data_IF_025471335079
#
_entry.id   IF_025471335079
#
_cell.length_a   1.000
_cell.length_b   1.000
_cell.length_c   1.000
_cell.angle_alpha   90.00
_cell.angle_beta   90.00
_cell.angle_gamma   90.00
#
_symmetry.space_group_name_H-M   'P 1'
#
loop_
_entity.id
_entity.type
_entity.pdbx_description
1 polymer ?
#
# COMPACT_ATOMS: atom_id res chain seq x y z
N UNK A 1 -14.67 8.72 25.46
CA UNK A 1 -14.47 7.58 24.51
C UNK A 1 -13.39 8.53 22.96
N UNK A 2 -11.98 8.29 22.71
CA UNK A 2 -11.67 9.08 21.68
C UNK A 2 -13.18 8.78 20.62
N UNK A 3 -12.77 9.85 19.75
CA UNK A 3 -13.71 10.02 18.84
C UNK A 3 -12.54 9.81 17.62
N UNK A 4 -12.36 8.29 16.45
CA UNK A 4 -11.74 9.09 15.23
C UNK A 4 -11.73 10.12 14.86
N UNK A 5 -10.48 10.70 14.24
CA UNK A 5 -10.35 11.84 13.42
C UNK A 5 -9.65 11.77 11.78
N UNK A 6 -10.84 11.79 10.71
CA UNK A 6 -10.41 11.59 9.46
C UNK A 6 -10.40 10.22 9.31
N UNK A 7 -10.22 10.16 7.87
CA UNK A 7 -9.98 8.99 6.98
C UNK A 7 -8.94 8.54 6.23
N UNK A 8 -8.14 7.45 5.97
CA UNK A 8 -7.34 7.18 4.91
C UNK A 8 -8.12 6.27 4.07
N UNK A 9 -8.26 6.45 2.74
CA UNK A 9 -8.21 5.61 1.63
C UNK A 9 -7.09 4.98 1.45
N UNK A 10 -6.79 3.40 1.37
CA UNK A 10 -4.78 2.51 1.33
C UNK A 10 -4.55 2.87 0.06
N UNK A 11 -6.18 3.13 -1.32
CA UNK A 11 -5.52 3.36 -2.41
C UNK A 11 -6.59 2.84 -3.48
N UNK A 12 -6.30 1.41 -3.63
CA UNK A 12 -7.41 0.72 -4.71
C UNK A 12 -8.96 1.20 -4.26
N UNK A 13 -9.69 1.28 -4.67
CA UNK A 13 -11.22 1.41 -4.75
C UNK A 13 -11.74 0.71 -5.78
N UNK A 14 -12.87 -0.34 -5.44
CA UNK A 14 -13.90 -0.68 -6.66
C UNK A 14 -14.39 -0.33 -7.31
N UNK A 15 -14.03 0.77 -8.18
CA UNK A 15 -14.42 1.48 -9.56
C UNK A 15 -13.80 0.77 -10.67
N UNK A 16 -14.22 1.28 -12.15
CA UNK A 16 -13.95 1.00 -13.11
C UNK A 16 -12.97 2.18 -13.57
N UNK A 17 -13.04 3.73 -12.96
CA UNK A 17 -12.06 4.84 -13.64
C UNK A 17 -11.88 5.62 -11.99
N UNK A 18 -10.67 6.26 -12.39
CA UNK A 18 -10.32 6.81 -11.29
C UNK A 18 -11.11 8.46 -11.12
N UNK A 19 -11.88 9.24 -11.91
CA UNK A 19 -12.67 10.10 -11.82
C UNK A 19 -13.92 9.75 -10.60
N UNK A 20 -14.39 8.45 -10.87
CA UNK A 20 -15.74 8.28 -10.34
C UNK A 20 -15.21 7.80 -8.54
N UNK A 21 -13.90 7.11 -8.71
CA UNK A 21 -13.06 6.56 -7.34
C UNK A 21 -12.81 8.01 -6.48
N UNK A 22 -12.50 8.92 -7.35
CA UNK A 22 -11.74 10.88 -6.60
C UNK A 22 -13.38 11.14 -6.16
N UNK A 23 -14.36 11.69 -7.01
CA UNK A 23 -15.58 12.16 -6.45
C UNK A 23 -16.12 11.55 -5.83
N UNK A 24 -16.28 9.78 -6.01
CA UNK A 24 -17.30 9.74 -4.62
C UNK A 24 -16.69 9.51 -3.13
N UNK A 25 -15.81 9.62 -3.58
CA UNK A 25 -14.81 10.00 -2.23
C UNK A 25 -14.55 11.39 -1.47
N UNK A 26 -14.88 12.14 -2.26
CA UNK A 26 -14.78 13.76 -1.90
C UNK A 26 -15.85 13.54 -1.33
N UNK A 27 -17.06 13.07 -2.10
CA UNK A 27 -18.62 12.99 -2.15
C UNK A 27 -19.43 13.07 -0.28
N UNK A 28 -18.70 11.63 -0.07
CA UNK A 28 -18.77 11.15 1.29
C UNK A 28 -18.34 11.49 1.92
N UNK A 29 -16.88 11.17 2.08
CA UNK A 29 -15.87 11.41 3.28
C UNK A 29 -15.72 12.90 3.23
N UNK A 30 -15.24 13.80 2.46
CA UNK A 30 -15.37 15.24 2.55
C UNK A 30 -13.80 15.65 3.39
N UNK A 31 -14.28 16.43 4.23
CA UNK A 31 -13.56 16.81 5.12
C UNK A 31 -12.67 16.01 6.22
N UNK A 32 -12.93 14.85 5.57
CA UNK A 32 -12.07 13.47 6.69
C UNK A 32 -11.32 13.34 5.82
N UNK A 33 -10.77 13.51 4.22
CA UNK A 33 -9.71 12.71 3.91
C UNK A 33 -8.58 14.54 3.93
N UNK A 34 -7.74 13.99 4.25
CA UNK A 34 -6.98 14.61 3.16
C UNK A 34 -5.63 14.19 2.14
N UNK A 35 -5.98 13.50 1.88
CA UNK A 35 -5.60 12.36 0.93
C UNK A 35 -6.42 11.76 0.35
N UNK A 36 -6.46 11.62 -1.22
CA UNK A 36 -7.33 10.72 -2.17
C UNK A 36 -6.66 10.02 -3.26
N UNK A 37 -6.54 9.16 -3.48
CA UNK A 37 -5.89 7.89 -4.43
C UNK A 37 -6.45 7.74 -5.57
N UNK A 38 -6.33 7.14 -6.67
CA UNK A 38 -7.16 7.19 -8.10
C UNK A 38 -8.33 5.68 -7.74
N UNK A 39 -7.64 5.14 -6.76
CA UNK A 39 -8.29 3.80 -6.92
C UNK A 39 -7.20 2.78 -7.57
N UNK A 40 -6.14 2.69 -8.29
CA UNK A 40 -5.48 1.68 -8.54
C UNK A 40 -6.17 0.90 -10.06
N UNK A 41 -6.85 1.42 -10.76
CA UNK A 41 -7.84 1.13 -11.50
C UNK A 41 -7.29 0.45 -13.01
N UNK A 42 -8.22 -0.11 -13.67
CA UNK A 42 -7.43 -0.69 -14.62
C UNK A 42 -6.59 -2.06 -14.78
N UNK A 43 -5.49 -2.19 -15.18
CA UNK A 43 -4.37 -3.13 -15.04
C UNK A 43 -3.56 -3.27 -13.86
N UNK A 44 -4.42 -1.94 -13.11
CA UNK A 44 -3.77 -2.00 -11.89
C UNK A 44 -4.25 -2.25 -10.73
N UNK A 45 -5.63 -2.78 -10.70
CA UNK A 45 -6.60 -3.15 -10.09
C UNK A 45 -6.03 -4.36 -8.95
N UNK A 46 -5.38 -5.28 -9.05
CA UNK A 46 -4.82 -5.85 -8.94
C UNK A 46 -3.55 -5.74 -8.25
N UNK A 47 -3.18 -4.74 -8.11
CA UNK A 47 -1.68 -3.87 -7.05
C UNK A 47 -0.26 -4.42 -7.81
N UNK A 48 0.23 -5.25 -7.72
CA UNK A 48 1.21 -5.41 -8.40
C UNK A 48 1.27 -6.65 -9.61
N UNK A 49 -0.22 -7.15 -10.00
CA UNK A 49 -0.32 -8.28 -10.63
C UNK A 49 0.06 -8.28 -12.18
N UNK A 50 0.20 -6.68 -12.58
CA UNK A 50 0.12 -6.55 -13.84
C UNK A 50 2.06 -6.46 -14.49
N UNK A 51 2.69 -6.26 -13.36
CA UNK A 51 3.82 -6.31 -13.66
C UNK A 51 4.90 -7.26 -14.21
N UNK A 52 4.17 -8.34 -14.31
CA UNK A 52 5.17 -9.63 -15.24
C UNK A 52 5.07 -9.38 -16.73
N UNK A 53 3.60 -8.86 -17.24
CA UNK A 53 3.56 -8.45 -18.05
C UNK A 53 4.18 -7.19 -18.50
N UNK A 54 4.52 -5.96 -17.68
CA UNK A 54 5.63 -5.38 -18.04
C UNK A 54 7.24 -5.36 -18.65
N UNK A 55 7.25 -6.22 -17.11
CA UNK A 55 8.80 -6.72 -16.75
C UNK A 55 9.09 -7.99 -18.22
N UNK A 56 8.34 -8.51 -18.54
CA UNK A 56 8.56 -9.83 -19.51
C UNK A 56 8.81 -8.99 -20.80
N UNK A 57 8.67 -7.63 -21.20
CA UNK A 57 8.93 -6.95 -22.69
C UNK A 57 10.29 -6.25 -22.74
N UNK A 58 11.00 -6.82 -21.52
CA UNK A 58 12.91 -6.43 -21.51
C UNK A 58 13.14 -7.89 -21.97
N UNK A 59 14.44 -6.85 -22.73
CA UNK A 59 15.23 -8.17 -23.50
C UNK A 59 16.35 -8.76 -22.53
N UNK A 60 15.78 -10.20 -22.24
CA UNK A 60 16.57 -10.84 -21.18
C UNK A 60 15.48 -11.17 -19.82
N UNK A 61 14.66 -11.04 -20.15
CA UNK A 61 13.93 -11.64 -18.86
C UNK A 61 12.78 -12.64 -19.35
N UNK A 62 12.90 -13.56 -19.28
CA UNK A 62 11.54 -14.52 -19.84
C UNK A 62 10.81 -15.25 -18.64
N UNK A 63 9.18 -15.83 -19.25
CA UNK A 63 8.82 -15.92 -18.12
C UNK A 63 8.85 -18.18 -18.08
N UNK A 64 8.68 -18.31 -17.01
CA UNK A 64 8.77 -19.64 -16.51
C UNK A 64 7.20 -20.13 -16.98
N UNK A 65 7.70 -21.25 -17.90
CA UNK A 65 6.49 -22.02 -18.45
C UNK A 65 6.37 -21.96 -20.09
N UNK A 66 5.48 -23.23 -20.59
CA UNK A 66 5.15 -22.74 -21.68
C UNK A 66 3.65 -22.22 -21.66
N UNK A 67 2.77 -22.63 -21.21
CA UNK A 67 1.29 -22.48 -20.94
C UNK A 67 1.11 -20.95 -20.21
N UNK A 68 0.36 -19.98 -20.63
CA UNK A 68 0.04 -18.91 -19.95
C UNK A 68 -0.78 -19.11 -18.63
N UNK A 69 -0.78 -18.61 -17.83
CA UNK A 69 -1.44 -18.36 -16.23
C UNK A 69 -2.18 -17.29 -16.14
N UNK A 70 -3.78 -17.66 -16.97
CA UNK A 70 -4.63 -16.47 -17.01
C UNK A 70 -4.65 -15.83 -15.19
N UNK A 71 -5.12 -14.39 -15.41
CA UNK A 71 -4.84 -13.89 -14.38
C UNK A 71 -6.15 -12.46 -14.76
N UNK A 72 -6.97 -12.02 -13.75
CA UNK A 72 -8.36 -11.00 -14.11
C UNK A 72 -7.83 -10.09 -14.95
N UNK A 73 -8.61 -9.20 -15.28
CA UNK A 73 -8.52 -8.28 -16.42
C UNK A 73 -7.23 -8.70 -17.78
N UNK A 74 -6.63 -9.68 -18.06
CA UNK A 74 -6.21 -10.19 -19.12
C UNK A 74 -4.73 -10.49 -19.11
N UNK A 75 -4.65 -10.00 -17.30
CA UNK A 75 -3.00 -10.76 -17.25
C UNK A 75 -2.56 -12.13 -17.31
N UNK A 76 -1.19 -11.98 -17.36
CA UNK A 76 -0.45 -13.39 -17.21
C UNK A 76 0.78 -13.46 -16.00
N UNK A 77 0.08 -14.46 -15.00
CA UNK A 77 0.59 -14.66 -13.83
C UNK A 77 1.56 -15.80 -13.97
N UNK A 78 2.10 -16.22 -14.39
CA UNK A 78 3.51 -16.79 -15.00
C UNK A 78 4.40 -16.07 -14.39
N UNK A 79 5.62 -17.16 -13.64
CA UNK A 79 6.61 -16.67 -12.98
C UNK A 79 8.01 -15.47 -13.89
N UNK A 80 8.30 -15.20 -13.55
CA UNK A 80 9.60 -14.41 -14.32
C UNK A 80 10.65 -14.85 -13.94
N UNK A 81 12.00 -14.98 -14.99
CA UNK A 81 13.68 -15.18 -14.93
C UNK A 81 14.26 -14.97 -15.55
N UNK A 82 15.35 -14.82 -15.21
CA UNK A 82 17.07 -13.88 -16.13
C UNK A 82 16.75 -14.82 -17.01
N UNK A 83 17.12 -14.39 -18.32
CA UNK A 83 17.40 -15.86 -19.43
C UNK A 83 19.03 -16.13 -19.52
N UNK A 84 18.69 -17.26 -19.99
CA UNK A 84 20.32 -18.02 -19.50
C UNK A 84 21.37 -17.38 -20.49
N UNK A 85 22.36 -17.11 -19.28
CA UNK A 85 23.84 -16.31 -20.05
C UNK A 85 23.85 -14.74 -19.91
N UNK A 86 22.36 -14.24 -19.30
CA UNK A 86 22.66 -12.63 -19.09
C UNK A 86 22.73 -12.26 -17.87
N UNK A 87 23.85 -11.43 -17.80
CA UNK A 87 23.77 -10.47 -16.53
C UNK A 87 22.56 -9.81 -16.48
N UNK A 88 22.27 -9.46 -15.38
CA UNK A 88 20.92 -8.52 -15.09
C UNK A 88 21.38 -6.99 -15.39
N UNK A 89 22.54 -6.79 -14.73
CA UNK A 89 22.84 -5.49 -14.67
C UNK A 89 23.26 -4.75 -16.11
N UNK A 90 22.65 -5.24 -17.00
CA UNK A 90 22.84 -4.72 -18.76
C UNK A 90 21.28 -4.80 -19.04
N UNK A 91 20.39 -5.09 -18.64
CA UNK A 91 19.08 -5.20 -18.61
C UNK A 91 18.33 -3.73 -18.61
N UNK A 92 17.72 -3.34 -19.59
CA UNK A 92 16.95 -2.07 -19.19
C UNK A 92 15.49 -2.66 -18.98
N UNK A 93 14.82 -2.11 -18.20
CA UNK A 93 13.78 -2.14 -17.93
C UNK A 93 12.91 -1.16 -18.49
N UNK A 94 11.51 -1.77 -19.03
CA UNK A 94 10.92 -0.58 -19.90
C UNK A 94 10.10 0.08 -18.66
N UNK A 95 9.28 1.98 -18.78
CA UNK A 95 8.56 2.03 -18.00
C UNK A 95 7.99 1.32 -17.55
N UNK A 96 7.69 1.26 -15.72
CA UNK A 96 6.76 0.03 -15.11
C UNK A 96 5.43 0.75 -15.01
N UNK A 97 5.32 1.84 -15.49
CA UNK A 97 3.83 2.35 -15.60
C UNK A 97 3.26 3.00 -14.65
N UNK A 98 3.67 3.59 -13.15
CA UNK A 98 3.57 4.06 -12.51
C UNK A 98 3.38 5.62 -12.56
N UNK A 99 4.45 6.23 -13.02
CA UNK A 99 4.45 7.85 -13.38
C UNK A 99 3.10 7.80 -14.61
N UNK A 100 3.21 7.01 -15.47
CA UNK A 100 2.44 7.22 -16.30
C UNK A 100 0.45 7.40 -15.63
N UNK A 101 0.54 6.22 -15.01
CA UNK A 101 -0.63 6.39 -13.90
C UNK A 101 -0.90 7.64 -13.48
N UNK A 102 -0.14 7.88 -12.69
CA UNK A 102 -0.26 8.88 -11.70
C UNK A 102 -0.37 10.43 -12.36
N UNK A 103 0.01 10.23 -13.50
CA UNK A 103 0.05 11.79 -14.43
C UNK A 103 -1.53 11.86 -15.09
N UNK A 104 -1.60 10.74 -15.34
CA UNK A 104 -3.08 10.63 -16.10
C UNK A 104 -3.98 11.12 -14.99
N UNK A 105 -3.85 9.73 -14.05
CA UNK A 105 -5.02 10.33 -12.88
C UNK A 105 -4.95 11.38 -12.07
N UNK A 106 -3.27 12.32 -12.19
CA UNK A 106 -3.37 13.63 -11.64
C UNK A 106 -3.95 14.38 -12.45
N UNK A 107 -4.35 14.86 -13.96
CA UNK A 107 -4.86 15.28 -14.53
C UNK A 107 -6.93 15.43 -14.42
N UNK A 108 -7.00 14.42 -13.66
CA UNK A 108 -8.30 13.96 -13.24
C UNK A 108 -8.40 14.99 -12.20
N UNK A 109 -7.30 14.43 -11.23
CA UNK A 109 -7.53 15.32 -9.61
C UNK A 109 -7.61 16.49 -9.90
N UNK A 110 -6.86 17.29 -10.82
CA UNK A 110 -6.60 18.74 -10.67
C UNK A 110 -7.84 19.18 -10.89
N UNK A 111 -8.19 18.66 -12.16
CA UNK A 111 -9.48 18.88 -13.00
C UNK A 111 -10.69 19.13 -11.87
N UNK A 112 -11.04 18.11 -11.30
CA UNK A 112 -12.21 17.60 -10.19
C UNK A 112 -11.81 18.63 -8.71
N UNK A 113 -10.81 19.03 -8.82
CA UNK A 113 -10.59 20.67 -7.82
C UNK A 113 -10.88 21.90 -8.22
N UNK A 114 -10.46 22.11 -9.36
CA UNK A 114 -10.92 23.29 -10.45
C UNK A 114 -12.23 23.19 -10.61
N UNK A 115 -13.13 22.26 -10.15
CA UNK A 115 -14.52 21.86 -10.39
C UNK A 115 -15.30 22.22 -8.73
N UNK A 116 -14.32 22.03 -7.70
CA UNK A 116 -14.85 22.61 -6.49
C UNK A 116 -15.35 20.93 -5.73
N UNK A 117 -15.04 20.08 -6.44
CA UNK A 117 -15.54 18.58 -5.97
C UNK A 117 -14.69 17.98 -5.18
N UNK A 118 -12.89 18.81 -5.30
CA UNK A 118 -12.45 18.19 -4.06
C UNK A 118 -11.61 19.27 -3.42
N UNK A 119 -11.68 19.30 -2.36
CA UNK A 119 -11.63 20.16 -1.21
C UNK A 119 -9.87 20.84 -1.86
N UNK A 120 -9.77 22.36 -1.54
CA UNK A 120 -8.82 22.79 -1.67
C UNK A 120 -7.74 22.01 -0.33
N UNK A 121 -6.75 22.23 -0.25
CA UNK A 121 -5.48 21.54 0.68
C UNK A 121 -5.82 20.01 0.72
N UNK A 122 -6.53 19.29 -0.02
CA UNK A 122 -6.41 17.90 -0.18
C UNK A 122 -5.18 17.49 -1.03
N UNK A 123 -4.44 16.29 -0.82
CA UNK A 123 -3.60 15.65 -1.97
C UNK A 123 -3.55 14.66 -2.68
N UNK A 124 -3.33 14.51 -3.80
CA UNK A 124 -3.13 13.43 -4.54
C UNK A 124 -2.27 12.58 -4.06
N UNK A 125 -2.90 10.82 -3.80
CA UNK A 125 -2.44 9.85 -3.36
C UNK A 125 -2.11 8.91 -3.91
N UNK A 126 -0.50 8.88 -4.29
CA UNK A 126 -0.21 7.58 -5.46
C UNK A 126 0.33 6.51 -4.33
N UNK A 127 -0.41 5.10 -4.22
CA UNK A 127 0.04 4.19 -3.61
C UNK A 127 1.54 3.44 -4.24
N UNK A 128 2.50 3.13 -4.21
CA UNK A 128 3.32 2.49 -4.71
C UNK A 128 3.73 0.97 -3.92
N UNK A 129 3.91 0.03 -4.89
CA UNK A 129 4.94 -0.73 -3.97
C UNK A 129 5.81 -0.85 -3.93
N UNK A 130 6.61 -1.46 -2.83
CA UNK A 130 7.77 -2.10 -2.32
C UNK A 130 8.75 -2.34 -3.94
N UNK A 131 9.59 -2.17 -4.29
CA UNK A 131 10.44 -3.48 -5.47
C UNK A 131 10.62 -5.04 -4.77
N UNK A 132 10.96 -4.61 -3.07
CA UNK A 132 10.62 -5.92 -2.89
C UNK A 132 9.45 -7.03 -3.21
N UNK A 133 8.65 -6.30 -2.93
CA UNK A 133 6.68 -7.10 -3.25
C UNK A 133 6.64 -7.62 -4.40
N UNK A 134 7.47 -6.81 -5.74
CA UNK A 134 7.25 -7.28 -7.00
C UNK A 134 8.59 -8.30 -6.93
N UNK A 135 9.64 -8.54 -6.60
CA UNK A 135 10.57 -9.77 -7.00
C UNK A 135 10.43 -10.66 -6.27
N UNK A 136 9.65 -10.54 -4.71
CA UNK A 136 9.24 -11.68 -4.28
C UNK A 136 8.45 -12.71 -4.43
N UNK A 137 6.95 -11.75 -5.31
CA UNK A 137 6.27 -12.35 -6.12
C UNK A 137 6.68 -13.18 -7.25
N UNK A 138 7.42 -12.83 -8.02
CA UNK A 138 7.72 -12.76 -9.92
C UNK A 138 8.55 -13.36 -10.07
N UNK A 139 9.99 -13.39 -8.90
CA UNK A 139 11.45 -13.91 -9.00
C UNK A 139 11.59 -15.12 -8.36
N UNK A 140 12.25 -15.94 -8.45
CA UNK A 140 13.00 -17.31 -7.48
C UNK A 140 14.15 -17.16 -7.75
N UNK A 141 14.57 -17.88 -6.63
CA UNK A 141 16.12 -18.28 -6.01
C UNK A 141 17.20 -17.12 -6.36
N UNK A 142 18.32 -17.10 -7.04
CA UNK A 142 19.53 -16.50 -7.31
C UNK A 142 18.98 -15.12 -8.19
N UNK A 143 17.81 -15.64 -8.98
CA UNK A 143 17.05 -14.26 -9.60
C UNK A 143 17.23 -13.53 -9.20
N UNK A 144 16.13 -13.31 -7.87
CA UNK A 144 15.94 -12.34 -6.96
C UNK A 144 16.87 -11.41 -6.55
N UNK A 145 18.29 -11.73 -5.85
CA UNK A 145 19.02 -10.88 -5.90
C UNK A 145 19.89 -10.16 -7.17
N UNK A 146 19.90 -10.27 -8.20
CA UNK A 146 20.32 -10.38 -9.30
C UNK A 146 19.65 -9.14 -9.86
N UNK A 147 18.26 -9.14 -9.55
CA UNK A 147 17.33 -8.23 -10.67
C UNK A 147 16.66 -7.36 -9.83
N UNK A 148 16.73 -7.37 -8.30
CA UNK A 148 16.38 -6.65 -7.59
C UNK A 148 17.09 -5.22 -7.35
N UNK A 149 17.76 -4.65 -7.27
CA UNK A 149 19.08 -3.50 -7.84
C UNK A 149 18.39 -3.03 -9.36
N UNK A 150 18.28 -3.65 -10.04
CA UNK A 150 17.71 -3.45 -11.68
C UNK A 150 16.43 -2.54 -11.75
N UNK A 151 15.77 -3.42 -10.73
CA UNK A 151 14.05 -2.78 -10.78
C UNK A 151 13.99 -1.69 -9.23
N UNK A 152 14.86 -2.13 -8.78
CA UNK A 152 14.95 -1.00 -7.65
C UNK A 152 15.42 0.26 -7.99
N UNK A 153 16.32 0.80 -9.14
CA UNK A 153 16.47 1.65 -9.77
C UNK A 153 15.28 2.41 -10.88
N UNK A 154 14.72 1.14 -11.66
CA UNK A 154 13.52 1.87 -11.65
C UNK A 154 12.76 2.28 -11.62
N UNK A 155 12.01 1.78 -10.54
CA UNK A 155 11.24 2.28 -9.18
C UNK A 155 11.54 3.79 -9.01
N UNK A 156 12.78 4.10 -8.55
CA UNK A 156 13.29 5.30 -8.05
C UNK A 156 13.69 6.22 -9.10
N UNK A 157 12.86 5.60 -10.68
CA UNK A 157 13.31 6.86 -11.86
C UNK A 157 11.60 6.98 -11.62
N UNK A 158 10.64 6.21 -11.59
CA UNK A 158 9.26 6.71 -11.62
C UNK A 158 9.15 7.18 -10.70
N UNK A 159 9.50 7.15 -9.38
CA UNK A 159 9.02 7.88 -8.29
C UNK A 159 9.74 9.69 -8.68
N UNK A 160 10.91 9.97 -9.37
CA UNK A 160 11.72 10.99 -10.26
C UNK A 160 10.63 11.80 -10.84
N UNK A 161 9.81 11.15 -12.17
CA UNK A 161 9.14 11.16 -13.01
C UNK A 161 7.84 11.94 -12.32
N UNK A 162 7.23 10.93 -11.34
CA UNK A 162 6.16 11.63 -10.57
C UNK A 162 6.61 12.51 -9.67
N UNK A 163 7.55 12.80 -9.11
CA UNK A 163 7.56 13.77 -8.48
C UNK A 163 7.80 15.24 -9.32
N UNK A 164 8.42 15.39 -10.51
CA UNK A 164 8.87 15.96 -11.47
C UNK A 164 7.26 16.46 -12.51
N UNK A 165 6.49 15.49 -12.12
CA UNK A 165 4.98 16.00 -13.09
C UNK A 165 4.12 16.93 -12.22
N UNK A 166 4.31 16.26 -10.90
CA UNK A 166 2.88 16.50 -9.99
C UNK A 166 3.79 17.59 -8.78
N UNK A 167 3.36 19.02 -9.26
CA UNK A 167 3.65 19.86 -7.66
C UNK A 167 3.46 19.16 -6.44
N UNK A 168 4.45 19.18 -5.41
CA UNK A 168 4.86 18.75 -4.21
C UNK A 168 3.52 19.06 -3.42
N UNK A 169 3.12 19.87 -3.39
CA UNK A 169 1.78 20.51 -2.32
C UNK A 169 0.54 19.94 -2.55
N UNK A 170 0.64 19.30 -3.85
CA UNK A 170 -0.35 18.46 -4.29
C UNK A 170 0.02 17.01 -3.93
N UNK A 171 0.21 16.49 -3.97
CA UNK A 171 1.47 15.21 -4.06
C UNK A 171 1.48 14.67 -2.59
N UNK A 172 1.47 13.31 -2.22
CA UNK A 172 1.14 12.16 -1.18
C UNK A 172 1.83 11.15 -1.59
N UNK A 173 2.78 10.51 -1.45
CA UNK A 173 3.65 8.69 -1.87
C UNK A 173 2.92 7.98 -0.42
N UNK A 174 2.24 7.14 -0.85
CA UNK A 174 2.45 5.82 -0.26
C UNK A 174 3.75 4.94 -0.15
N UNK A 175 3.92 3.94 0.63
CA UNK A 175 4.62 2.48 0.39
C UNK A 175 3.61 1.61 0.74
N UNK A 176 3.35 0.56 0.39
CA UNK A 176 2.47 -0.96 0.52
C UNK A 176 3.56 -1.87 0.53
N UNK A 177 3.24 -2.12 2.25
CA UNK A 177 4.61 -3.02 2.46
C UNK A 177 3.46 -4.23 3.06
N UNK A 178 3.65 -5.33 1.85
CA UNK A 178 3.01 -6.39 2.27
C UNK A 178 3.74 -7.79 2.24
N UNK A 179 5.11 -7.49 1.44
CA UNK A 179 5.72 -8.57 1.47
C UNK A 179 6.69 -8.52 2.40
N UNK A 180 6.71 -7.88 2.89
CA UNK A 180 8.30 -7.50 3.93
C UNK A 180 7.47 -8.12 5.18
N UNK A 181 6.19 -7.97 5.72
CA UNK A 181 5.60 -8.54 6.42
C UNK A 181 5.47 -10.09 6.84
N UNK A 182 4.56 -10.26 5.20
CA UNK A 182 4.92 -11.95 4.81
C UNK A 182 6.14 -12.59 4.87
N UNK A 183 6.93 -11.96 5.20
CA UNK A 183 8.72 -12.55 5.13
C UNK A 183 9.17 -12.55 6.68
N UNK A 184 8.64 -11.81 7.50
CA UNK A 184 8.77 -11.32 8.67
C UNK A 184 8.02 -12.81 9.52
N UNK A 185 6.78 -12.85 9.20
CA UNK A 185 6.13 -13.85 9.87
C UNK A 185 6.27 -15.30 9.13
N UNK A 186 6.78 -15.22 8.17
CA UNK A 186 6.98 -16.40 7.37
C UNK A 186 5.61 -17.21 6.82
N UNK A 187 4.59 -16.30 6.07
CA UNK A 187 3.71 -17.04 5.77
C UNK A 187 3.20 -17.65 4.69
N UNK A 188 2.70 -18.46 4.58
CA UNK A 188 2.39 -19.49 3.13
C UNK A 188 1.98 -18.38 2.04
N UNK A 189 2.44 -17.51 1.55
CA UNK A 189 1.46 -17.40 -0.51
C UNK A 189 1.76 -18.12 -1.34
N UNK A 190 0.67 -18.34 -1.78
CA UNK A 190 0.42 -19.48 -2.92
C UNK A 190 1.19 -20.80 -3.08
N UNK A 191 1.19 -21.41 -1.81
CA UNK A 191 1.49 -22.79 -1.30
C UNK A 191 3.38 -22.94 -0.92
N UNK A 192 3.77 -21.64 -0.66
CA UNK A 192 5.68 -21.71 -0.46
C UNK A 192 5.41 -20.47 0.64
N UNK A 193 6.45 -20.92 1.53
CA UNK A 193 7.09 -19.61 2.34
C UNK A 193 7.55 -18.58 2.18
N UNK A 194 7.25 -17.61 2.48
CA UNK A 194 8.14 -16.26 2.05
C UNK A 194 9.07 -16.21 2.23
N UNK A 195 10.03 -16.22 1.88
CA UNK A 195 11.46 -16.07 2.23
C UNK A 195 12.60 -14.86 1.82
N UNK A 196 12.99 -14.40 2.38
CA UNK A 196 14.79 -13.71 1.88
C UNK A 196 15.08 -14.34 0.82
N UNK A 197 16.41 -13.62 0.22
CA UNK A 197 17.03 -14.23 -0.45
C UNK A 197 18.54 -14.13 -0.01
N UNK A 198 18.46 -13.72 0.63
CA UNK A 198 19.87 -13.11 1.42
C UNK A 198 20.18 -13.48 2.68
N UNK A 199 21.35 -14.16 3.49
CA UNK A 199 21.52 -15.01 4.39
C UNK A 199 21.49 -14.07 6.04
N UNK A 200 21.03 -15.06 6.64
CA UNK A 200 20.70 -14.03 8.02
C UNK A 200 18.86 -14.06 8.94
N UNK A 201 18.48 -13.15 9.34
CA UNK A 201 17.41 -12.49 10.05
C UNK A 201 17.06 -11.32 9.21
N UNK A 202 15.82 -11.59 8.39
CA UNK A 202 15.72 -10.80 7.34
C UNK A 202 15.20 -9.39 7.83
N UNK A 203 15.55 -9.08 9.01
CA UNK A 203 14.46 -8.00 9.72
C UNK A 203 14.90 -6.60 9.29
N UNK A 204 16.88 -6.33 9.49
CA UNK A 204 17.18 -5.49 9.33
C UNK A 204 17.31 -5.11 7.93
N UNK A 205 17.62 -5.87 6.87
CA UNK A 205 17.77 -5.96 5.11
C UNK A 205 16.07 -5.50 5.04
N UNK A 206 14.72 -5.71 5.80
CA UNK A 206 13.65 -5.06 5.73
C UNK A 206 14.11 -3.79 6.02
N UNK A 207 13.60 -3.33 6.94
CA UNK A 207 14.31 -2.07 7.50
C UNK A 207 14.81 -1.04 6.30
N UNK A 208 15.73 -1.57 6.73
CA UNK A 208 16.56 -0.66 5.65
C UNK A 208 16.33 -0.05 4.57
N UNK A 209 15.93 -1.56 3.48
CA UNK A 209 15.09 -1.24 1.86
C UNK A 209 13.71 -0.32 1.73
N UNK A 210 12.99 -0.40 3.29
CA UNK A 210 11.76 0.30 3.43
C UNK A 210 12.60 1.81 3.64
N UNK A 211 13.36 1.96 4.53
CA UNK A 211 13.80 3.60 4.81
C UNK A 211 14.11 4.27 3.37
N UNK A 212 15.31 3.24 2.94
CA UNK A 212 15.58 3.82 1.28
C UNK A 212 14.44 4.14 0.67
N UNK A 213 13.82 3.75 0.56
CA UNK A 213 12.23 4.69 -0.03
C UNK A 213 11.53 5.26 0.36
N UNK A 214 11.34 5.38 1.62
CA UNK A 214 10.97 6.39 2.71
C UNK A 214 11.83 7.91 2.29
N UNK A 215 13.32 7.89 2.55
CA UNK A 215 14.10 8.77 2.16
C UNK A 215 14.02 9.62 0.94
N UNK A 216 14.00 8.60 -0.43
CA UNK A 216 13.95 9.22 -1.58
C UNK A 216 12.80 9.80 -1.98
N UNK A 217 11.91 10.14 -1.35
CA UNK A 217 10.90 11.06 -1.22
C UNK A 217 10.93 12.08 -0.32
N UNK A 218 10.94 13.97 -1.33
CA UNK A 218 11.58 14.87 -0.76
C UNK A 218 10.71 15.10 0.35
N UNK A 219 11.36 16.20 1.38
CA UNK A 219 10.52 16.45 2.74
C UNK A 219 9.30 17.78 2.35
N UNK A 220 9.34 18.23 1.68
CA UNK A 220 8.11 18.84 1.43
C UNK A 220 7.04 18.09 0.52
N UNK A 221 7.14 17.03 0.72
CA UNK A 221 6.27 15.81 0.05
C UNK A 221 5.64 14.96 1.38
N UNK A 222 4.10 15.00 1.37
CA UNK A 222 3.98 14.15 2.28
C UNK A 222 4.40 12.89 1.91
N UNK A 223 4.61 12.01 2.74
CA UNK A 223 5.46 10.31 2.64
C UNK A 223 4.80 9.80 3.77
N UNK A 224 4.12 8.42 3.57
CA UNK A 224 3.40 7.40 3.94
C UNK A 224 3.61 6.19 3.85
N UNK A 225 3.13 4.74 5.34
CA UNK A 225 3.27 3.41 4.92
C UNK A 225 2.15 3.08 5.20
N UNK A 226 1.65 2.27 4.48
CA UNK A 226 0.66 1.24 4.82
C UNK A 226 1.06 -0.46 4.63
N UNK A 227 1.90 -0.41 6.04
CA UNK A 227 1.54 -1.77 6.35
C UNK A 227 0.50 -3.04 5.68
N UNK A 228 0.85 -4.17 5.64
CA UNK A 228 0.03 -5.10 5.35
C UNK A 228 -0.23 -6.51 5.80
N UNK A 229 -0.86 -7.55 5.87
CA UNK A 229 -0.63 -8.75 5.68
C UNK A 229 -0.78 -9.49 4.60
N UNK A 230 -1.40 -8.57 3.53
CA UNK A 230 -1.75 -9.02 1.99
C UNK A 230 -2.77 -9.71 2.38
N UNK A 231 -3.93 -9.08 0.64
CA UNK A 231 -5.30 -9.49 0.99
C UNK A 231 -5.47 -10.23 -0.69
N UNK A 232 -5.24 -11.34 -1.04
CA UNK A 232 -5.66 -12.35 -1.60
C UNK A 232 -6.74 -12.78 -1.90
N UNK A 233 -8.10 -12.21 -2.23
CA UNK A 233 -8.83 -12.66 -2.08
C UNK A 233 -9.60 -12.63 -1.07
N UNK A 234 -9.75 -11.39 -0.16
CA UNK A 234 -10.18 -11.33 0.92
C UNK A 234 -9.71 -12.53 1.73
N UNK A 235 -8.23 -12.64 2.47
CA UNK A 235 -8.13 -13.42 2.73
C UNK A 235 -6.01 -13.21 3.16
N UNK A 236 -5.98 -12.88 4.62
CA UNK A 236 -4.80 -12.57 4.57
C UNK A 236 -3.38 -14.07 4.39
N UNK A 237 -2.63 -13.38 4.62
CA UNK A 237 -1.87 -14.57 4.24
C UNK A 237 -0.90 -15.31 5.79
N UNK A 238 -1.54 -14.76 6.72
CA UNK A 238 -1.51 -14.82 8.22
C UNK A 238 -2.74 -14.12 9.15
N UNK A 239 -3.35 -15.06 9.84
CA UNK A 239 -4.79 -14.11 10.83
C UNK A 239 -3.45 -13.79 11.91
N UNK A 240 -2.70 -12.27 12.09
CA UNK A 240 -1.97 -11.77 13.43
C UNK A 240 -2.96 -12.66 14.67
N UNK A 241 -2.06 -12.99 15.46
CA UNK A 241 -2.49 -13.23 16.85
C UNK A 241 -2.83 -11.52 17.62
N UNK A 242 -1.94 -10.70 17.46
CA UNK A 242 -1.28 -9.33 18.34
C UNK A 242 -0.60 -8.50 16.91
N UNK A 243 -0.73 -7.05 17.15
CA UNK A 243 -0.26 -5.85 16.14
C UNK A 243 1.36 -6.12 16.69
N UNK A 244 1.98 -6.90 17.62
CA UNK A 244 3.70 -7.06 18.13
C UNK A 244 4.36 -6.79 16.66
N UNK A 245 4.22 -7.78 15.67
CA UNK A 245 5.07 -7.36 14.38
C UNK A 245 4.86 -6.31 13.89
N UNK A 246 3.54 -5.77 13.63
CA UNK A 246 3.73 -4.30 13.04
C UNK A 246 4.14 -2.99 13.70
N UNK A 247 4.03 -3.22 14.88
CA UNK A 247 4.60 -2.39 15.74
C UNK A 247 6.20 -2.41 15.93
N UNK A 248 6.83 -3.55 16.55
CA UNK A 248 8.43 -3.66 16.07
C UNK A 248 8.80 -3.36 14.92
N UNK A 249 7.80 -3.75 14.05
CA UNK A 249 8.87 -2.98 12.20
C UNK A 249 8.60 -1.58 12.30
N UNK A 250 7.43 -1.18 12.09
CA UNK A 250 7.05 0.40 11.98
C UNK A 250 7.78 1.26 13.26
N UNK A 251 8.55 0.71 14.53
CA UNK A 251 9.00 1.27 15.03
C UNK A 251 10.75 1.19 14.80
N UNK A 252 10.76 0.25 14.34
CA UNK A 252 12.47 0.08 13.65
C UNK A 252 12.41 0.85 12.18
N UNK A 253 11.55 1.18 12.02
CA UNK A 253 11.49 2.04 10.27
C UNK A 253 11.86 3.38 10.53
N UNK A 254 10.85 3.91 11.57
CA UNK A 254 10.60 5.16 12.27
C UNK A 254 11.58 5.51 12.87
N UNK A 255 12.12 5.44 13.45
CA UNK A 255 13.73 5.09 14.30
C UNK A 255 14.97 5.50 13.18
N UNK A 256 15.03 4.99 11.91
CA UNK A 256 15.90 4.78 11.53
C UNK A 256 15.59 5.74 9.88
N UNK A 257 14.59 5.98 9.76
CA UNK A 257 14.50 7.15 8.65
C UNK A 257 14.93 8.41 8.84
N UNK A 258 15.33 9.46 7.82
CA UNK A 258 15.79 10.68 7.88
C UNK A 258 15.22 11.87 7.50
N UNK A 259 14.00 11.71 7.69
CA UNK A 259 12.56 12.46 7.54
C UNK A 259 11.30 12.23 8.18
N UNK A 260 10.54 13.05 8.48
CA UNK A 260 9.38 12.83 8.91
C UNK A 260 8.07 11.92 7.89
N UNK A 261 7.89 10.77 9.20
CA UNK A 261 6.51 10.00 7.98
C UNK A 261 5.97 10.61 8.60
N UNK A 262 4.99 11.00 7.51
CA UNK A 262 3.86 11.90 7.70
C UNK A 262 2.17 10.85 8.34
N UNK A 263 2.32 9.74 7.61
CA UNK A 263 1.15 8.86 8.04
C UNK A 263 1.80 7.58 7.96
N UNK A 264 1.15 6.99 9.25
CA UNK A 264 1.88 5.40 9.47
C UNK A 264 -0.02 4.26 9.47
N UNK A 265 -0.11 3.57 8.27
CA UNK A 265 -1.10 2.94 8.78
C UNK A 265 -1.19 1.41 8.76
N UNK A 266 -1.99 0.72 9.81
CA UNK A 266 -1.80 -0.27 10.23
C UNK A 266 -2.92 -1.29 10.55
N UNK A 267 -3.27 -2.61 9.13
CA UNK A 267 -4.15 -3.45 9.11
C UNK A 267 -5.05 -3.88 10.51
N UNK A 268 -5.55 -4.20 10.87
CA UNK A 268 -6.88 -4.97 11.67
C UNK A 268 -7.76 -5.79 11.26
N UNK A 269 -7.43 -7.08 11.29
CA UNK A 269 -8.00 -7.87 11.29
C UNK A 269 -9.61 -8.03 11.71
N UNK A 270 -11.02 -8.77 11.21
CA UNK A 270 -12.53 -8.36 11.27
C UNK A 270 -12.24 -9.02 12.69
N UNK A 271 -11.91 -10.21 13.08
CA UNK A 271 -12.33 -10.39 14.28
C UNK A 271 -11.80 -10.06 15.54
N UNK A 272 -10.51 -8.95 15.19
CA UNK A 272 -9.74 -8.25 16.55
C UNK A 272 -10.50 -6.82 17.13
N UNK A 273 -11.72 -7.42 17.82
CA UNK A 273 -11.99 -6.39 18.41
C UNK A 273 -11.91 -6.31 20.32
N UNK A 274 -10.26 -6.89 20.65
CA UNK A 274 -10.07 -7.67 21.94
C UNK A 274 -8.67 -6.70 22.48
N UNK A 275 -8.70 -6.61 23.72
CA UNK A 275 -7.51 -5.35 24.28
C UNK A 275 -6.41 -6.63 23.81
N UNK A 276 -5.92 -7.98 23.87
CA UNK A 276 -4.67 -8.75 23.88
C UNK A 276 -3.87 -8.19 22.40
N UNK A 277 -4.87 -7.97 21.04
CA UNK A 277 -4.58 -7.24 19.83
C UNK A 277 -4.20 -6.53 19.71
N UNK A 278 -4.84 -5.34 20.83
CA UNK A 278 -4.22 -3.34 20.46
C UNK A 278 -2.79 -3.20 21.63
N UNK A 279 -2.85 -4.24 22.41
CA UNK A 279 -1.69 -4.06 24.10
C UNK A 279 -0.46 -3.54 22.98
N UNK A 280 0.33 -4.11 22.06
CA UNK A 280 1.23 -4.03 21.71
C UNK A 280 1.51 -2.08 20.85
N UNK A 281 0.33 -1.28 20.76
CA UNK A 281 0.54 -0.34 20.57
C UNK A 281 0.84 0.53 21.38
N UNK A 282 0.64 0.11 22.96
CA UNK A 282 1.30 0.83 23.41
C UNK A 282 2.52 1.52 23.78
N UNK A 283 3.19 0.71 22.85
CA UNK A 283 4.89 0.52 22.19
C UNK A 283 5.34 1.45 21.09
N UNK A 284 4.26 1.74 20.37
CA UNK A 284 4.23 2.44 19.18
C UNK A 284 4.67 3.63 19.57
N UNK A 285 5.67 4.44 18.71
CA UNK A 285 6.82 5.40 19.12
C UNK A 285 6.65 6.26 17.47
N UNK A 286 5.53 6.49 17.38
CA UNK A 286 5.22 7.93 16.55
C UNK A 286 6.40 8.96 16.52
N UNK A 287 6.53 9.72 15.39
CA UNK A 287 7.41 10.89 15.26
C UNK A 287 6.56 11.77 15.64
N UNK A 288 6.86 12.88 15.91
CA UNK A 288 5.56 14.28 16.48
C UNK A 288 4.94 14.58 14.77
N UNK A 289 4.01 14.53 14.70
CA UNK A 289 2.37 15.05 13.72
C UNK A 289 2.57 13.65 12.63
N UNK A 290 3.38 12.21 13.33
CA UNK A 290 2.62 11.21 12.80
C UNK A 290 1.55 11.12 12.64
N UNK A 291 0.80 10.76 11.78
CA UNK A 291 -1.02 10.46 11.75
C UNK A 291 -0.75 8.96 11.60
N UNK A 292 -1.73 8.59 12.93
CA UNK A 292 -1.80 7.11 12.54
C UNK A 292 -3.03 6.48 12.04
N UNK A 293 -3.25 5.88 11.31
CA UNK A 293 -4.86 5.31 10.48
C UNK A 293 -4.45 3.45 10.90
N UNK A 294 -6.33 3.42 11.56
CA UNK A 294 -6.26 2.18 12.17
C UNK A 294 -7.07 1.60 11.03
N UNK A 295 -7.29 0.26 10.02
CA UNK A 295 -8.02 -0.27 9.51
C UNK A 295 -9.34 -0.65 9.82
N UNK A 296 -9.76 -0.92 10.62
CA UNK A 296 -11.09 -1.04 11.43
C UNK A 296 -12.54 -1.17 10.63
N UNK A 297 -12.51 -0.73 10.01
CA UNK A 297 -13.66 -0.78 8.96
C UNK A 297 -14.07 -1.68 8.55
N UNK A 298 -14.89 -2.72 8.29
CA UNK A 298 -15.17 -3.80 7.61
C UNK A 298 -16.16 -4.15 6.94
N UNK A 299 -16.66 -4.42 5.56
CA UNK A 299 -17.89 -4.76 5.03
C UNK A 299 -18.94 -5.33 5.81
N UNK A 300 -18.54 -6.73 6.46
CA UNK A 300 -19.50 -7.27 6.65
C UNK A 300 -20.01 -7.04 8.27
N UNK A 301 -19.49 -6.53 8.59
CA UNK A 301 -20.10 -5.52 10.29
C UNK A 301 -20.27 -3.96 10.65
N UNK A 302 -19.80 -3.46 9.03
CA UNK A 302 -19.86 -1.70 9.69
C UNK A 302 -19.87 -1.06 10.68
N UNK A 303 -20.51 -0.31 11.05
CA UNK A 303 -20.40 0.67 12.18
C UNK A 303 -20.63 0.17 13.00
N UNK A 304 -21.42 -0.81 13.38
CA UNK A 304 -21.29 -1.55 14.71
C UNK A 304 -19.89 -2.47 15.39
N UNK A 305 -19.60 -2.93 14.21
CA UNK A 305 -18.29 -3.35 14.41
C UNK A 305 -17.04 -2.71 14.59
N UNK A 306 -17.14 -1.51 13.40
CA UNK A 306 -15.83 -0.99 13.89
C UNK A 306 -16.26 0.16 15.09
N UNK A 307 -17.29 0.33 15.63
CA UNK A 307 -16.87 0.70 16.98
C UNK A 307 -16.79 0.00 18.24
N UNK A 308 -16.67 -1.24 17.92
CA UNK A 308 -15.85 -1.92 18.98
C UNK A 308 -14.51 -1.77 18.72
N UNK A 309 -14.15 -2.04 17.40
CA UNK A 309 -12.33 -2.50 17.21
C UNK A 309 -11.72 -0.71 17.78
N UNK A 310 -13.04 0.39 17.59
CA UNK A 310 -12.54 1.43 17.87
C UNK A 310 -12.48 1.80 19.16
N UNK A 311 -13.43 0.92 20.43
CA UNK A 311 -13.38 1.16 21.81
C UNK A 311 -12.23 0.36 22.01
N UNK A 312 -11.87 -0.99 21.87
CA UNK A 312 -10.74 -1.95 21.93
C UNK A 312 -9.23 -0.67 21.61
N UNK A 313 -8.91 0.02 20.55
CA UNK A 313 -7.78 0.36 20.02
C UNK A 313 -7.49 1.93 20.97
N UNK A 314 -8.73 2.85 21.50
CA UNK A 314 -8.73 3.54 22.08
C UNK A 314 -8.26 3.26 23.50
N UNK A 315 -8.22 2.35 24.29
CA UNK A 315 -7.82 1.78 25.74
C UNK A 315 -6.22 1.80 25.34
N UNK A 316 -5.20 1.76 24.25
CA UNK A 316 -3.87 2.11 23.62
C UNK A 316 -3.35 3.23 23.23
N UNK A 317 -4.42 3.50 22.33
CA UNK A 317 -3.81 4.82 21.50
C UNK A 317 -4.65 5.91 21.67
N UNK A 318 -4.05 7.41 21.95
CA UNK A 318 -5.21 8.40 21.75
C UNK A 318 -5.88 9.11 20.64
N UNK A 319 -5.29 9.00 19.94
CA UNK A 319 -5.30 9.90 18.21
C UNK A 319 -5.25 8.77 17.22
N UNK A 320 -6.08 8.98 16.39
CA UNK A 320 -6.09 8.07 15.30
C UNK A 320 -7.26 8.39 14.55
N UNK A 321 -6.91 8.14 12.80
CA UNK A 321 -8.00 8.15 12.17
C UNK A 321 -8.86 6.84 11.65
N UNK A 322 -9.49 6.49 10.84
CA UNK A 322 -9.58 5.09 10.44
C UNK A 322 -9.49 4.58 8.81
N UNK A 323 -9.46 3.41 8.42
CA UNK A 323 -9.09 3.22 7.31
C UNK A 323 -10.32 1.51 7.17
N UNK A 324 -9.80 0.72 6.04
CA UNK A 324 -10.01 -0.30 5.98
C UNK A 324 -8.77 -0.91 5.77
N UNK A 325 -9.07 -2.07 6.54
CA UNK A 325 -8.09 -3.47 6.54
C UNK A 325 -6.78 -3.16 5.81
N UNK A 326 -7.33 -3.01 4.25
CA UNK A 326 -6.14 -3.28 2.65
C UNK A 326 -7.36 -2.44 2.02
N UNK A 327 -7.00 -1.68 0.49
CA UNK A 327 -7.32 -1.61 -0.58
C UNK A 327 -8.76 -2.22 -0.86
N UNK A 328 -9.57 -1.29 -0.73
CA UNK A 328 -10.89 -2.20 -1.27
C UNK A 328 -11.02 -2.51 -2.94
N UNK A 329 -9.93 -2.47 -3.52
CA UNK A 329 -10.41 -2.37 -4.82
C UNK A 329 -11.18 -4.11 -5.16
N UNK A 330 -10.68 -4.74 -4.57
CA UNK A 330 -11.08 -6.44 -4.45
C UNK A 330 -12.77 -6.38 -4.08
N UNK A 331 -13.54 -5.27 -2.65
CA UNK A 331 -14.53 -6.02 -2.49
C UNK A 331 -15.46 -5.87 -3.34
N UNK A 332 -16.80 -6.96 -3.26
CA UNK A 332 -17.96 -6.88 -4.06
C UNK A 332 -18.35 -5.71 -4.62
N UNK A 333 -18.92 -6.25 -5.92
CA UNK A 333 -19.44 -4.96 -6.74
C UNK A 333 -20.53 -4.08 -5.98
N UNK A 334 -20.41 -2.76 -6.11
CA UNK A 334 -21.53 -2.10 -5.42
C UNK A 334 -21.18 -2.14 -3.88
N UNK A 335 -20.46 -2.82 -3.34
CA UNK A 335 -20.11 -2.52 -1.78
C UNK A 335 -19.67 -1.59 -1.24
N UNK A 336 -19.04 -0.92 -2.41
CA UNK A 336 -17.53 0.51 -2.08
C UNK A 336 -18.50 1.14 -1.17
N UNK A 337 -19.67 2.33 -1.91
CA UNK A 337 -20.42 3.19 -0.80
C UNK A 337 -20.37 2.90 0.33
N UNK A 338 -21.25 1.70 0.76
CA UNK A 338 -21.60 1.59 2.27
C UNK A 338 -20.42 1.35 3.20
N UNK A 339 -19.33 1.05 2.15
CA UNK A 339 -17.85 0.73 3.34
C UNK A 339 -17.90 2.33 3.25
N UNK A 340 -17.36 2.91 2.37
CA UNK A 340 -17.43 4.56 2.67
C UNK A 340 -18.00 5.56 3.72
N UNK A 341 -19.33 4.88 3.78
CA UNK A 341 -20.34 5.44 4.61
C UNK A 341 -20.02 5.44 5.96
N UNK A 342 -19.59 4.03 6.53
CA UNK A 342 -19.00 3.73 7.50
C UNK A 342 -17.95 4.52 8.11
N UNK A 343 -16.95 4.97 7.34
CA UNK A 343 -15.87 5.60 7.69
C UNK A 343 -16.53 6.98 7.68
N UNK A 344 -17.23 7.52 7.28
CA UNK A 344 -17.81 8.82 7.44
C UNK A 344 -18.66 9.33 8.80
N UNK A 345 -19.17 8.01 9.49
CA UNK A 345 -20.22 8.15 10.43
C UNK A 345 -19.46 7.37 11.34
N UNK A 346 -18.15 6.69 11.42
CA UNK A 346 -17.44 6.48 12.46
C UNK A 346 -16.51 7.18 13.08
N UNK A 347 -15.96 8.39 12.48
CA UNK A 347 -14.88 9.19 12.35
C UNK A 347 -15.23 11.36 11.74
N UNK A 348 -14.53 12.06 12.90
CA UNK A 348 -15.30 13.21 12.65
C UNK A 348 -13.80 13.69 11.46
N UNK A 349 -14.15 15.10 11.23
CA UNK A 349 -13.61 15.45 10.34
C UNK A 349 -12.18 15.80 10.98
N UNK A 350 -11.25 16.31 10.23
CA UNK A 350 -10.08 16.75 10.85
C UNK A 350 -9.72 18.48 11.24
#
# INVERSE_FOLDING_TARGET
MTNPRGALLVGSVNYDDAETTMRTAAEILGPRLKRIPDGEVGIRFHWIMFQPDVLGQAEGIERVGAERIPFGAGLDARPLRIAEGVDAATIALPPLGYAAAARESYEIFRRLRDEGVIAEGVRFQVSLPTPLAVIASFFSGDDRAAIEPVYTAAMLRELDEILAAIPHADLAIQWDVASEIGIIERAAGYGKVMEAWWPGDPFDGLVSRLVALIDAVPADVEAGVHLCYGDAAERHFIEPADAGTLVRYANAVIAAVHRPLTWLHLPVPIERDDDAYFAPLDALALGEGTELYLGLVHREDGPAGTARRIAAASAHVGEFGVATECGIGRAPAGSTEAILRTHAEVAAAW
#
